data_IF_014352222224
#
_entry.id   IF_014352222224
#
_cell.length_a   1.000
_cell.length_b   1.000
_cell.length_c   1.000
_cell.angle_alpha   90.00
_cell.angle_beta   90.00
_cell.angle_gamma   90.00
#
_symmetry.space_group_name_H-M   'P 1'
#
loop_
_entity.id
_entity.type
_entity.pdbx_description
1 polymer ?
#
# COMPACT_ATOMS: atom_id res chain seq x y z
N UNK A 1 0.31 24.34 72.20
CA UNK A 1 0.99 23.20 72.07
C UNK A 1 2.21 23.87 71.08
N UNK A 2 3.11 23.68 71.15
CA UNK A 2 4.57 23.75 70.33
C UNK A 2 4.62 23.30 69.26
N UNK A 3 4.63 23.73 68.08
CA UNK A 3 4.55 22.88 66.84
C UNK A 3 5.58 22.30 66.64
N UNK A 4 5.40 20.49 66.54
CA UNK A 4 6.56 20.31 66.50
C UNK A 4 7.27 20.47 64.91
N UNK A 5 8.51 20.62 64.69
CA UNK A 5 8.88 21.00 63.43
C UNK A 5 9.80 19.78 63.15
N UNK A 6 9.05 19.37 61.97
CA UNK A 6 9.08 17.96 61.08
C UNK A 6 10.51 18.08 60.75
N UNK A 7 11.18 19.03 60.27
CA UNK A 7 12.23 19.09 59.61
C UNK A 7 13.31 18.79 60.85
N UNK A 8 13.13 18.94 62.12
CA UNK A 8 13.98 18.46 62.97
C UNK A 8 14.39 16.93 63.09
N UNK A 9 12.88 16.30 63.17
CA UNK A 9 12.80 14.99 63.49
C UNK A 9 13.30 14.14 62.30
N UNK A 10 12.79 14.62 61.19
CA UNK A 10 13.70 14.01 59.96
C UNK A 10 15.10 13.79 59.70
N UNK A 11 15.51 15.12 59.93
CA UNK A 11 17.34 15.48 59.87
C UNK A 11 17.60 14.18 60.56
N UNK A 12 17.25 14.73 62.30
CA UNK A 12 17.60 13.31 63.10
C UNK A 12 17.36 11.73 63.06
N UNK A 13 16.14 11.76 61.75
CA UNK A 13 16.07 10.15 61.63
C UNK A 13 16.95 9.93 60.69
N UNK A 14 17.59 11.01 59.58
CA UNK A 14 18.49 10.90 58.61
C UNK A 14 20.23 10.74 59.23
N UNK A 15 19.92 11.28 60.20
CA UNK A 15 21.73 11.08 61.54
C UNK A 15 21.08 9.51 61.73
N UNK A 16 20.28 9.49 62.30
CA UNK A 16 20.20 7.65 63.21
C UNK A 16 20.34 6.85 62.24
N UNK A 17 19.52 6.88 60.82
CA UNK A 17 20.17 6.08 59.53
C UNK A 17 21.29 5.81 59.45
N UNK A 18 21.82 6.89 59.00
CA UNK A 18 23.59 6.50 59.10
C UNK A 18 24.16 6.33 60.26
N UNK A 19 24.59 6.92 61.57
CA UNK A 19 24.90 6.04 62.54
C UNK A 19 24.48 4.46 62.93
N UNK A 20 23.41 4.56 62.75
CA UNK A 20 22.62 2.65 62.66
C UNK A 20 22.85 1.33 61.59
N UNK A 21 23.41 2.07 60.25
CA UNK A 21 23.09 2.45 58.91
C UNK A 21 22.11 0.87 59.17
N UNK A 22 21.14 1.61 58.56
CA UNK A 22 19.71 0.86 57.80
C UNK A 22 20.31 0.36 56.74
N UNK A 23 20.39 -1.28 56.36
CA UNK A 23 20.95 -1.51 55.10
C UNK A 23 20.19 -1.60 54.58
N UNK A 24 21.29 -0.60 52.91
CA UNK A 24 20.61 -0.29 52.19
C UNK A 24 19.79 -0.95 51.04
N UNK A 25 18.63 -1.21 51.04
CA UNK A 25 18.21 -3.05 49.95
C UNK A 25 18.05 -3.72 50.67
N UNK A 26 17.19 -4.38 50.77
CA UNK A 26 16.76 -5.98 50.44
C UNK A 26 17.86 -7.00 49.34
N UNK A 27 18.74 -7.79 50.15
CA UNK A 27 19.35 -8.55 48.71
C UNK A 27 18.09 -8.62 47.87
N UNK A 28 18.75 -8.81 46.46
CA UNK A 28 17.40 -9.34 45.81
C UNK A 28 17.90 -10.80 45.56
N UNK A 29 16.97 -11.54 45.14
CA UNK A 29 16.56 -12.94 45.42
C UNK A 29 17.63 -13.82 45.22
N UNK A 30 18.46 -13.42 44.11
CA UNK A 30 19.44 -13.86 43.62
C UNK A 30 21.04 -13.84 44.45
N UNK A 31 20.96 -12.32 45.10
CA UNK A 31 22.08 -11.79 46.10
C UNK A 31 22.04 -13.03 47.35
N UNK A 32 20.58 -13.01 48.02
CA UNK A 32 20.12 -13.52 49.32
C UNK A 32 21.13 -15.11 48.99
N UNK A 33 20.04 -15.77 47.90
CA UNK A 33 20.20 -17.28 47.63
C UNK A 33 21.88 -17.31 47.51
N UNK A 34 22.75 -16.44 47.31
CA UNK A 34 23.89 -16.71 46.69
C UNK A 34 25.08 -16.13 48.02
N UNK A 35 24.35 -15.26 49.30
CA UNK A 35 24.75 -15.23 50.34
C UNK A 35 26.02 -14.14 50.19
N UNK A 36 25.45 -13.12 49.37
CA UNK A 36 26.55 -12.50 48.72
C UNK A 36 26.11 -10.60 49.17
N UNK A 37 26.93 -9.42 49.25
CA UNK A 37 26.34 -8.31 49.42
C UNK A 37 25.44 -8.05 48.11
N UNK A 38 24.69 -7.34 47.86
CA UNK A 38 24.11 -7.20 46.71
C UNK A 38 24.75 -5.96 46.44
N UNK A 39 25.66 -6.01 45.24
CA UNK A 39 25.98 -3.90 45.06
C UNK A 39 25.46 -4.02 43.80
N UNK A 40 24.32 -2.94 43.91
CA UNK A 40 23.89 -2.18 42.16
C UNK A 40 25.01 -1.79 42.10
N UNK A 41 25.18 -2.57 40.89
CA UNK A 41 26.13 -1.94 39.53
C UNK A 41 25.22 -0.89 38.60
N UNK A 42 25.23 0.19 39.37
CA UNK A 42 25.21 1.19 38.06
C UNK A 42 25.48 1.46 37.51
N UNK A 43 25.08 1.70 36.05
CA UNK A 43 25.68 1.78 34.40
C UNK A 43 26.87 2.98 34.90
N UNK A 44 27.53 3.02 33.98
CA UNK A 44 28.85 3.99 34.08
C UNK A 44 28.34 4.97 33.34
N UNK A 45 28.66 6.02 33.89
CA UNK A 45 28.37 7.36 33.26
C UNK A 45 29.16 7.39 31.61
N UNK A 46 29.82 6.63 31.29
CA UNK A 46 30.14 6.19 29.38
C UNK A 46 29.35 5.29 29.07
N UNK A 47 28.33 4.67 29.48
CA UNK A 47 27.27 3.66 29.03
C UNK A 47 26.39 4.71 28.46
N UNK A 48 26.09 5.41 29.57
CA UNK A 48 24.55 6.32 29.65
C UNK A 48 25.01 7.57 28.25
N UNK A 49 26.45 8.08 28.41
CA UNK A 49 27.07 9.00 27.56
C UNK A 49 27.02 8.29 25.99
N UNK A 50 27.47 6.84 25.79
CA UNK A 50 27.42 6.22 24.40
C UNK A 50 26.07 5.56 24.24
N UNK A 51 24.93 5.37 25.23
CA UNK A 51 23.61 5.41 24.66
C UNK A 51 22.58 6.85 24.22
N UNK A 52 23.18 7.90 25.14
CA UNK A 52 22.93 9.00 24.28
C UNK A 52 22.97 9.34 22.81
N UNK A 53 24.19 8.83 22.08
CA UNK A 53 25.00 9.30 21.36
C UNK A 53 24.44 8.22 20.36
N UNK A 54 23.83 7.15 20.87
CA UNK A 54 23.75 6.20 19.64
C UNK A 54 22.03 6.57 19.45
N UNK A 55 21.13 6.90 20.28
CA UNK A 55 19.80 7.53 20.28
C UNK A 55 20.20 8.75 19.32
N UNK A 56 21.01 9.58 19.56
CA UNK A 56 20.44 10.83 18.78
C UNK A 56 21.24 10.56 17.47
N UNK A 57 21.64 9.58 17.39
CA UNK A 57 22.51 9.30 16.14
C UNK A 57 20.87 8.81 15.13
N UNK A 58 20.30 7.72 16.16
CA UNK A 58 19.37 6.49 15.51
C UNK A 58 18.21 8.42 15.12
N UNK A 59 17.70 9.24 16.15
CA UNK A 59 17.23 10.70 15.77
C UNK A 59 17.57 10.60 14.06
N UNK A 60 18.77 11.22 14.30
CA UNK A 60 19.29 12.13 12.88
C UNK A 60 19.01 10.92 11.67
N UNK A 61 18.90 9.46 11.89
CA UNK A 61 18.33 8.53 11.07
C UNK A 61 17.18 9.26 10.55
N UNK A 62 16.47 9.21 11.57
CA UNK A 62 15.06 8.96 11.87
C UNK A 62 14.29 10.34 10.72
N UNK A 63 14.73 11.41 10.90
CA UNK A 63 14.92 12.84 10.75
C UNK A 63 15.53 12.83 8.82
N UNK A 64 15.99 12.15 8.65
CA UNK A 64 16.95 11.83 7.37
C UNK A 64 15.67 10.97 6.53
N UNK A 65 15.03 9.71 7.11
CA UNK A 65 14.34 9.12 6.32
C UNK A 65 12.90 9.74 5.87
N UNK A 66 12.55 10.94 7.22
CA UNK A 66 11.14 11.18 7.16
C UNK A 66 11.25 12.22 5.70
N UNK A 67 12.46 13.21 5.65
CA UNK A 67 12.53 14.08 4.91
C UNK A 67 12.51 13.52 3.15
N UNK A 68 12.99 12.50 3.70
CA UNK A 68 12.95 11.62 1.79
C UNK A 68 11.76 11.05 1.72
N UNK A 69 11.31 10.22 2.32
CA UNK A 69 9.88 10.09 2.27
C UNK A 69 8.41 11.30 2.03
N UNK A 70 8.91 12.38 2.74
CA UNK A 70 8.34 13.92 2.31
C UNK A 70 8.32 14.22 1.07
N UNK A 71 10.12 14.09 0.19
CA UNK A 71 10.05 14.60 -1.26
C UNK A 71 9.41 13.66 -2.00
N UNK A 72 9.86 12.02 -1.58
CA UNK A 72 8.74 10.87 -2.63
C UNK A 72 7.62 11.12 -2.52
N UNK A 73 6.56 12.09 -1.43
CA UNK A 73 5.33 12.11 -1.49
C UNK A 73 5.06 13.18 -2.54
N UNK A 74 5.77 14.42 -2.40
CA UNK A 74 5.53 15.78 -2.73
C UNK A 74 5.80 15.30 -4.87
N UNK A 75 6.65 14.63 -4.58
CA UNK A 75 7.21 13.63 -6.44
C UNK A 75 5.60 13.30 -6.93
N UNK A 76 5.32 12.09 -5.98
CA UNK A 76 4.23 11.16 -6.39
C UNK A 76 2.93 12.54 -6.18
N UNK A 77 2.56 13.46 -5.85
CA UNK A 77 1.61 14.43 -5.73
C UNK A 77 1.81 15.20 -7.59
N UNK A 78 2.94 15.49 -7.58
CA UNK A 78 3.41 16.28 -8.91
C UNK A 78 3.00 15.10 -10.22
N UNK A 79 2.99 13.81 -9.86
CA UNK A 79 3.05 12.75 -11.29
C UNK A 79 1.13 12.54 -11.07
N UNK A 80 0.64 12.78 -10.00
CA UNK A 80 -0.61 12.11 -10.32
C UNK A 80 -1.53 13.61 -10.75
N UNK A 81 -1.11 14.88 -10.54
CA UNK A 81 -1.45 16.12 -11.36
C UNK A 81 -1.02 15.82 -12.65
N UNK A 82 0.09 15.46 -13.08
CA UNK A 82 0.39 15.75 -14.73
C UNK A 82 -0.51 14.34 -15.00
N UNK A 83 -0.98 12.94 -14.42
CA UNK A 83 -1.52 12.36 -14.85
C UNK A 83 -2.88 12.96 -15.21
N UNK A 84 -3.60 13.44 -13.88
CA UNK A 84 -4.98 14.23 -14.31
C UNK A 84 -4.59 14.94 -15.81
N UNK A 85 -3.99 15.83 -16.05
CA UNK A 85 -3.75 16.92 -16.53
C UNK A 85 -4.27 15.64 -18.15
N UNK A 86 -3.24 14.91 -18.36
CA UNK A 86 -2.85 14.38 -19.18
C UNK A 86 -4.24 13.71 -19.89
N UNK A 87 -4.79 12.97 -18.96
CA UNK A 87 -6.06 12.19 -19.03
C UNK A 87 -6.82 13.19 -19.49
N UNK A 88 -7.08 14.52 -18.98
CA UNK A 88 -8.27 15.39 -19.33
C UNK A 88 -7.60 15.71 -20.64
N UNK A 89 -6.75 16.49 -21.10
CA UNK A 89 -6.09 16.64 -22.22
C UNK A 89 -6.39 15.43 -23.67
N UNK A 90 -6.66 14.49 -23.16
CA UNK A 90 -6.40 12.95 -24.35
C UNK A 90 -8.80 13.10 -24.26
N UNK A 91 -9.38 13.23 -23.07
CA UNK A 91 -10.33 13.42 -23.70
C UNK A 91 -10.96 14.72 -24.35
N UNK A 92 -10.07 15.86 -24.12
CA UNK A 92 -10.38 16.66 -24.95
C UNK A 92 -10.34 16.70 -26.54
N UNK A 93 -9.23 15.95 -26.88
CA UNK A 93 -8.27 15.66 -28.18
C UNK A 93 -9.64 13.94 -28.71
N UNK A 94 -10.23 13.59 -28.04
CA UNK A 94 -11.24 12.42 -28.77
C UNK A 94 -12.30 13.53 -28.88
N UNK A 95 -13.01 14.52 -27.58
CA UNK A 95 -14.14 15.00 -28.05
C UNK A 95 -14.22 16.16 -29.41
N UNK A 96 -12.64 16.54 -29.49
CA UNK A 96 -12.13 17.33 -30.70
C UNK A 96 -12.62 16.38 -32.18
N UNK A 97 -11.70 15.08 -32.10
CA UNK A 97 -11.86 14.34 -33.24
C UNK A 97 -13.05 13.81 -33.61
N UNK A 98 -14.57 13.31 -32.62
CA UNK A 98 -15.37 12.79 -32.75
C UNK A 98 -16.28 13.79 -33.67
N UNK A 99 -15.83 15.03 -33.06
CA UNK A 99 -16.78 16.11 -33.87
C UNK A 99 -16.59 16.32 -34.98
N UNK A 100 -15.36 16.41 -35.42
CA UNK A 100 -14.72 16.55 -36.97
C UNK A 100 -14.97 15.37 -37.66
N UNK A 101 -14.96 13.54 -37.02
CA UNK A 101 -15.60 13.05 -37.78
C UNK A 101 -17.08 13.11 -38.46
N UNK A 102 -17.91 13.61 -37.32
CA UNK A 102 -19.07 14.16 -37.20
C UNK A 102 -19.30 14.85 -38.55
N UNK A 103 -18.59 16.05 -38.26
CA UNK A 103 -18.25 16.89 -39.75
C UNK A 103 -18.32 16.28 -41.21
N UNK A 104 -17.33 15.58 -41.32
CA UNK A 104 -16.45 14.60 -42.01
C UNK A 104 -18.26 14.30 -42.88
N UNK A 105 -18.47 13.47 -42.35
CA UNK A 105 -19.79 12.38 -42.37
C UNK A 105 -20.96 13.13 -42.79
N UNK A 106 -20.97 14.58 -42.40
CA UNK A 106 -22.01 15.39 -42.86
C UNK A 106 -21.77 16.31 -44.09
N UNK A 107 -20.52 16.44 -44.51
CA UNK A 107 -19.84 16.80 -45.47
C UNK A 107 -20.40 15.98 -46.52
N UNK A 108 -19.41 14.62 -46.50
CA UNK A 108 -19.40 13.76 -47.38
C UNK A 108 -19.87 12.92 -46.72
N UNK A 109 -22.02 12.49 -47.29
CA UNK A 109 -22.16 11.80 -46.82
C UNK A 109 -22.09 10.23 -47.70
N UNK A 110 -21.99 9.15 -47.15
CA UNK A 110 -21.72 8.28 -48.29
C UNK A 110 -22.65 8.17 -49.26
N UNK A 111 -22.86 8.26 -50.47
CA UNK A 111 -23.97 7.75 -51.19
C UNK A 111 -24.35 6.47 -51.10
N UNK A 112 -25.91 6.52 -51.30
CA UNK A 112 -26.63 5.47 -51.36
C UNK A 112 -26.02 4.32 -52.16
N UNK A 113 -25.09 4.76 -53.25
CA UNK A 113 -24.51 3.58 -54.18
C UNK A 113 -23.45 3.30 -53.39
N UNK A 114 -22.61 4.13 -52.58
CA UNK A 114 -21.37 3.47 -51.71
C UNK A 114 -21.81 2.57 -50.39
N UNK A 115 -22.89 2.79 -50.03
CA UNK A 115 -23.49 1.79 -48.84
C UNK A 115 -23.96 0.54 -49.66
N UNK A 116 -24.11 0.41 -51.04
CA UNK A 116 -24.79 -0.94 -51.09
C UNK A 116 -23.50 -1.63 -51.87
N UNK A 117 -22.09 -0.68 -52.31
CA UNK A 117 -21.05 -1.48 -52.35
C UNK A 117 -20.37 -2.03 -51.44
N UNK A 118 -20.31 -1.02 -49.76
CA UNK A 118 -20.28 -1.62 -49.35
C UNK A 118 -20.84 -3.19 -48.05
N UNK A 119 -22.29 -2.94 -48.23
CA UNK A 119 -23.20 -3.92 -47.71
C UNK A 119 -22.57 -5.37 -48.82
N UNK A 120 -22.41 -5.38 -50.15
CA UNK A 120 -21.86 -6.35 -51.50
C UNK A 120 -20.64 -6.89 -50.86
N UNK A 121 -19.47 -5.95 -50.34
CA UNK A 121 -18.13 -6.20 -49.86
C UNK A 121 -18.12 -7.07 -48.42
N UNK A 122 -19.04 -6.75 -47.59
CA UNK A 122 -19.41 -7.35 -46.44
C UNK A 122 -19.96 -8.75 -46.47
N UNK A 123 -21.04 -8.90 -47.81
CA UNK A 123 -21.33 -10.27 -47.55
C UNK A 123 -20.66 -10.96 -48.23
N UNK A 124 -19.68 -10.53 -49.38
CA UNK A 124 -18.34 -11.52 -50.07
C UNK A 124 -17.91 -11.64 -48.90
N UNK A 125 -17.35 -10.69 -48.28
CA UNK A 125 -16.47 -11.77 -47.23
C UNK A 125 -17.08 -12.59 -46.49
N UNK A 126 -18.19 -12.22 -45.96
CA UNK A 126 -19.34 -13.64 -44.90
C UNK A 126 -19.16 -14.59 -45.63
N UNK A 127 -19.81 -14.77 -47.18
CA UNK A 127 -19.67 -15.70 -47.71
C UNK A 127 -18.54 -16.08 -48.14
N UNK A 128 -17.57 -15.71 -48.07
CA UNK A 128 -15.80 -16.14 -48.17
C UNK A 128 -15.47 -16.99 -46.95
N UNK A 129 -15.30 -15.99 -45.53
CA UNK A 129 -15.53 -16.76 -44.57
C UNK A 129 -16.51 -18.46 -44.51
N UNK A 130 -17.85 -18.36 -44.95
CA UNK A 130 -18.68 -19.37 -44.90
C UNK A 130 -18.16 -20.71 -45.96
N UNK A 131 -17.81 -19.83 -47.28
CA UNK A 131 -17.07 -20.86 -48.03
C UNK A 131 -16.02 -21.51 -47.67
N UNK A 132 -14.77 -20.94 -46.78
CA UNK A 132 -13.56 -21.27 -46.18
C UNK A 132 -13.92 -22.20 -45.35
N UNK A 133 -14.76 -22.33 -44.42
CA UNK A 133 -15.22 -23.33 -43.10
C UNK A 133 -16.58 -24.51 -44.43
N UNK A 134 -16.89 -24.47 -45.41
CA UNK A 134 -17.77 -25.22 -45.62
C UNK A 134 -16.37 -26.52 -46.32
N UNK A 135 -15.69 -26.03 -46.97
CA UNK A 135 -14.15 -27.37 -47.28
C UNK A 135 -13.70 -27.67 -46.26
N UNK A 136 -13.92 -27.58 -45.14
CA UNK A 136 -13.26 -28.01 -44.36
C UNK A 136 -14.44 -28.95 -43.66
N UNK A 137 -14.36 -30.24 -44.21
CA UNK A 137 -15.28 -31.23 -43.57
C UNK A 137 -14.61 -31.03 -41.88
N UNK A 138 -13.51 -31.07 -41.43
CA UNK A 138 -12.94 -31.38 -40.60
C UNK A 138 -13.78 -30.18 -39.09
N UNK A 139 -13.20 -29.08 -39.91
CA UNK A 139 -14.54 -28.17 -38.77
C UNK A 139 -15.97 -28.06 -37.99
N UNK A 140 -16.94 -28.76 -38.97
CA UNK A 140 -17.85 -29.16 -38.06
C UNK A 140 -18.32 -30.20 -37.86
N UNK A 141 -16.78 -31.16 -38.17
CA UNK A 141 -16.47 -32.48 -37.29
C UNK A 141 -16.30 -31.94 -36.12
N UNK A 142 -15.46 -30.52 -35.66
CA UNK A 142 -14.83 -30.36 -34.73
C UNK A 142 -15.66 -29.80 -33.36
N UNK A 143 -16.64 -28.87 -34.19
CA UNK A 143 -17.89 -28.29 -33.83
C UNK A 143 -19.15 -29.12 -32.80
N UNK A 144 -18.95 -30.69 -33.59
CA UNK A 144 -19.90 -31.46 -33.35
C UNK A 144 -19.58 -32.84 -32.45
N UNK A 145 -18.22 -32.61 -31.65
CA UNK A 145 -17.50 -33.50 -31.30
C UNK A 145 -17.58 -33.23 -29.58
N UNK A 146 -18.46 -33.38 -28.80
CA UNK A 146 -18.94 -33.46 -27.87
C UNK A 146 -17.24 -33.43 -26.36
N UNK A 147 -16.27 -33.73 -27.29
CA UNK A 147 -14.78 -33.77 -26.21
C UNK A 147 -14.04 -32.45 -26.44
N UNK A 148 -14.58 -31.94 -27.35
CA UNK A 148 -13.66 -30.35 -26.99
C UNK A 148 -14.74 -29.54 -26.42
N UNK A 149 -15.60 -29.34 -26.06
CA UNK A 149 -16.24 -28.79 -25.43
C UNK A 149 -16.24 -29.33 -23.74
N UNK A 150 -15.78 -30.61 -23.79
CA UNK A 150 -16.01 -31.07 -22.23
C UNK A 150 -14.96 -30.42 -21.73
N UNK A 151 -14.21 -29.47 -21.74
CA UNK A 151 -13.16 -28.87 -20.66
C UNK A 151 -13.21 -27.21 -21.02
N UNK A 152 -14.34 -26.75 -21.65
CA UNK A 152 -14.76 -25.72 -21.41
C UNK A 152 -16.05 -25.45 -20.45
N UNK A 153 -15.24 -25.30 -18.98
CA UNK A 153 -15.97 -24.95 -18.25
C UNK A 153 -16.72 -23.52 -17.87
N UNK A 154 -18.12 -23.32 -18.58
CA UNK A 154 -19.04 -22.71 -18.40
C UNK A 154 -19.17 -21.90 -17.39
N UNK A 155 -19.14 -22.53 -16.27
CA UNK A 155 -19.21 -22.24 -14.45
C UNK A 155 -18.69 -20.57 -14.09
N UNK A 156 -17.24 -20.63 -15.07
CA UNK A 156 -16.50 -19.66 -14.48
C UNK A 156 -16.56 -17.96 -15.18
N UNK A 157 -18.09 -17.57 -15.42
CA UNK A 157 -18.80 -16.52 -15.93
C UNK A 157 -19.59 -16.21 -14.78
N UNK A 158 -19.33 -16.29 -13.61
CA UNK A 158 -19.87 -14.99 -12.44
C UNK A 158 -18.43 -14.05 -12.14
N UNK A 159 -18.84 -13.20 -13.73
CA UNK A 159 -17.80 -11.59 -13.24
C UNK A 159 -18.93 -10.99 -11.98
N UNK A 160 -19.07 -11.18 -11.13
CA UNK A 160 -19.76 -10.32 -10.46
C UNK A 160 -18.36 -8.90 -9.87
N UNK A 161 -19.10 -7.90 -10.09
CA UNK A 161 -18.11 -6.38 -9.98
C UNK A 161 -18.45 -6.54 -8.51
N UNK A 162 -16.72 -6.79 -8.30
CA UNK A 162 -16.17 -6.33 -6.86
C UNK A 162 -15.77 -4.97 -6.63
N UNK A 163 -16.58 -4.39 -6.70
CA UNK A 163 -16.79 -2.81 -6.27
C UNK A 163 -16.87 -2.51 -4.76
N UNK A 164 -14.85 -2.11 -3.78
CA UNK A 164 -14.68 -1.58 -3.26
C UNK A 164 -14.96 -2.17 -2.02
N UNK A 165 -12.99 -2.60 -1.17
CA UNK A 165 -13.59 -3.10 -0.15
C UNK A 165 -11.80 -2.99 0.49
N UNK A 166 -11.22 -1.89 1.42
CA UNK A 166 -9.97 -1.63 1.29
C UNK A 166 -9.56 -2.31 2.98
N UNK A 167 -8.67 -3.20 3.26
CA UNK A 167 -8.04 -3.26 4.37
C UNK A 167 -7.54 -2.24 5.22
N UNK A 168 -8.31 -2.13 5.94
CA UNK A 168 -7.95 -1.53 7.62
C UNK A 168 -7.36 -2.34 8.57
N UNK A 169 -5.58 -2.83 8.62
CA UNK A 169 -5.50 -4.01 9.59
C UNK A 169 -4.85 -2.60 10.72
N UNK A 170 -5.15 -2.85 11.85
CA UNK A 170 -4.43 -2.15 13.17
C UNK A 170 -3.93 -4.01 13.57
N UNK A 171 -2.67 -3.80 13.71
CA UNK A 171 -1.90 -4.31 15.18
C UNK A 171 -1.00 -3.79 15.88
#
# INVERSE_FOLDING_TARGET
MPKRNRYREFGLQADEIERQGIPVDNPCGSCLRRGRKCEKRFHSENEWKRLNRDRDTLTAQIDETENQIEALFARLKSLKTRRKFLDNRGKKMLEHDTVVMDRLNEEDPLSTQDLQELDKIANDRDALALAATADNASLTQLWNDPAIWANVDFSAHNIAEQVGGSPSGSR
#
